data_IF_006032117567
#
_entry.id   IF_006032117567
#
_cell.length_a   1.000
_cell.length_b   1.000
_cell.length_c   1.000
_cell.angle_alpha   90.00
_cell.angle_beta   90.00
_cell.angle_gamma   90.00
#
_symmetry.space_group_name_H-M   'P 1'
#
loop_
_entity.id
_entity.type
_entity.pdbx_description
1 polymer ?
#
# COMPACT_ATOMS: atom_id res chain seq x y z
N UNK A 1 7.42 -2.35 -25.03
CA UNK A 1 6.30 -2.47 -23.62
C UNK A 1 7.05 -3.86 -22.48
N UNK A 2 7.05 -3.11 -21.66
CA UNK A 2 7.89 -4.05 -20.66
C UNK A 2 7.70 -5.68 -20.45
N UNK A 3 6.87 -5.94 -20.54
CA UNK A 3 6.12 -7.68 -20.47
C UNK A 3 7.24 -8.75 -21.61
N UNK A 4 6.85 -7.93 -23.00
CA UNK A 4 7.24 -8.02 -23.69
C UNK A 4 9.18 -8.42 -24.06
N UNK A 5 9.75 -7.42 -23.68
CA UNK A 5 10.95 -6.90 -23.22
C UNK A 5 11.69 -8.15 -22.51
N UNK A 6 11.06 -8.67 -21.35
CA UNK A 6 11.06 -9.30 -20.77
C UNK A 6 11.10 -10.94 -20.74
N UNK A 7 10.12 -11.20 -22.01
CA UNK A 7 10.13 -12.16 -22.52
C UNK A 7 8.80 -13.48 -22.44
N UNK A 8 7.63 -12.38 -21.09
CA UNK A 8 6.69 -12.97 -20.61
C UNK A 8 5.59 -13.55 -21.09
N UNK A 9 4.79 -14.38 -20.96
CA UNK A 9 4.22 -14.72 -22.13
C UNK A 9 2.67 -14.08 -21.85
N UNK A 10 1.62 -13.50 -22.71
CA UNK A 10 0.57 -13.23 -22.47
C UNK A 10 -0.20 -14.11 -21.83
N UNK A 11 -1.34 -13.54 -20.79
CA UNK A 11 -2.12 -14.10 -19.82
C UNK A 11 -3.49 -14.18 -20.26
N UNK A 12 -4.33 -14.88 -19.45
CA UNK A 12 -5.97 -14.63 -19.41
C UNK A 12 -6.53 -14.54 -17.99
N UNK A 13 -7.45 -14.02 -18.18
CA UNK A 13 -8.54 -13.70 -17.02
C UNK A 13 -9.93 -13.54 -17.42
N UNK A 14 -11.01 -14.15 -16.21
CA UNK A 14 -12.35 -13.93 -16.87
C UNK A 14 -12.80 -12.72 -16.37
N UNK A 15 -13.81 -12.49 -17.41
CA UNK A 15 -14.56 -11.15 -17.63
C UNK A 15 -15.66 -11.44 -16.17
N UNK A 16 -16.40 -10.61 -16.25
CA UNK A 16 -17.64 -10.28 -14.83
C UNK A 16 -18.72 -11.58 -15.38
N UNK A 17 -18.89 -12.29 -16.78
CA UNK A 17 -19.67 -13.00 -17.43
C UNK A 17 -19.19 -14.23 -17.37
N UNK A 18 -18.22 -14.29 -16.87
CA UNK A 18 -17.17 -15.68 -16.44
C UNK A 18 -16.12 -15.97 -17.84
N UNK A 19 -16.37 -15.20 -18.75
CA UNK A 19 -15.78 -15.63 -19.73
C UNK A 19 -13.85 -15.45 -20.11
N UNK A 20 -13.51 -16.03 -20.48
CA UNK A 20 -11.77 -16.22 -20.96
C UNK A 20 -11.07 -15.14 -21.79
N UNK A 21 -10.62 -14.45 -20.78
CA UNK A 21 -10.23 -13.19 -21.79
C UNK A 21 -8.70 -13.03 -21.92
N UNK A 22 -8.16 -12.92 -23.27
CA UNK A 22 -6.27 -12.68 -23.20
C UNK A 22 -6.15 -11.33 -23.10
N UNK A 23 -5.40 -10.92 -22.26
CA UNK A 23 -4.84 -9.43 -22.09
C UNK A 23 -3.29 -9.31 -21.65
N UNK A 24 -2.48 -8.13 -22.33
CA UNK A 24 -1.14 -8.18 -22.16
C UNK A 24 -0.96 -7.78 -20.46
N UNK A 25 -1.57 -7.22 -20.03
CA UNK A 25 -1.61 -6.83 -18.62
C UNK A 25 -1.87 -8.17 -17.57
N UNK A 26 -2.45 -9.23 -18.32
CA UNK A 26 -1.87 -11.01 -17.34
C UNK A 26 -0.80 -11.43 -17.58
N UNK A 27 0.08 -12.03 -16.91
CA UNK A 27 0.98 -13.19 -17.23
C UNK A 27 0.32 -14.61 -17.42
N UNK A 28 0.67 -15.56 -18.18
CA UNK A 28 0.57 -16.87 -18.22
C UNK A 28 0.82 -17.74 -16.81
N UNK A 29 -0.21 -18.25 -16.67
CA UNK A 29 0.43 -18.94 -15.49
C UNK A 29 1.44 -19.64 -14.86
N UNK A 30 2.29 -20.30 -15.82
CA UNK A 30 3.43 -20.89 -15.52
C UNK A 30 4.48 -19.93 -15.36
N UNK A 31 4.43 -18.64 -16.09
CA UNK A 31 5.18 -17.56 -15.84
C UNK A 31 5.25 -16.51 -14.11
N UNK A 32 4.02 -16.91 -14.06
CA UNK A 32 3.63 -16.07 -13.15
C UNK A 32 3.39 -17.14 -11.42
N UNK A 33 3.91 -18.50 -11.54
CA UNK A 33 3.82 -19.37 -10.86
C UNK A 33 5.36 -19.46 -10.56
N UNK A 34 6.44 -18.97 -11.91
CA UNK A 34 8.08 -18.93 -12.04
C UNK A 34 8.28 -17.46 -10.89
N UNK A 35 7.10 -16.64 -10.99
CA UNK A 35 7.66 -15.14 -9.82
C UNK A 35 7.89 -14.07 -11.36
N UNK A 36 7.44 -14.58 -11.98
CA UNK A 36 7.65 -13.28 -13.53
C UNK A 36 6.71 -11.61 -13.05
N UNK A 37 6.08 -12.01 -11.84
CA UNK A 37 5.58 -10.15 -11.10
C UNK A 37 6.48 -9.85 -10.37
N UNK A 38 7.43 -10.35 -10.32
CA UNK A 38 8.73 -10.18 -9.50
C UNK A 38 10.06 -9.75 -9.80
N UNK A 39 10.72 -8.75 -8.87
CA UNK A 39 12.09 -8.61 -9.33
C UNK A 39 12.49 -9.36 -9.27
N UNK A 40 12.84 -10.38 -8.55
CA UNK A 40 14.03 -11.47 -8.47
C UNK A 40 13.09 -12.92 -8.02
N UNK A 41 13.99 -13.90 -8.22
CA UNK A 41 13.61 -15.29 -7.87
C UNK A 41 13.23 -15.33 -5.96
N UNK A 42 14.78 -14.40 -5.48
CA UNK A 42 14.50 -14.13 -4.09
C UNK A 42 13.00 -13.40 -3.40
N UNK A 43 12.92 -12.36 -4.21
CA UNK A 43 11.30 -11.48 -3.64
C UNK A 43 10.07 -12.26 -4.21
N UNK A 44 10.16 -13.18 -5.41
CA UNK A 44 9.09 -14.42 -5.33
C UNK A 44 8.99 -15.61 -3.77
N UNK A 45 10.28 -15.37 -3.88
CA UNK A 45 10.48 -16.80 -2.45
C UNK A 45 9.46 -15.85 -1.34
N UNK A 46 9.92 -14.87 -1.08
CA UNK A 46 9.26 -13.75 -0.22
C UNK A 46 8.17 -13.75 -0.31
N UNK A 47 7.53 -13.54 -1.65
CA UNK A 47 5.62 -13.25 -1.54
C UNK A 47 5.75 -14.38 -1.01
N UNK A 48 5.39 -15.92 -1.96
CA UNK A 48 5.00 -17.19 -1.26
C UNK A 48 4.99 -17.27 0.18
N UNK A 49 6.43 -16.93 0.98
CA UNK A 49 6.32 -17.19 2.60
C UNK A 49 5.51 -16.66 3.34
N UNK A 50 5.38 -14.86 2.85
CA UNK A 50 4.19 -13.78 3.59
C UNK A 50 2.90 -14.77 2.80
N UNK A 51 2.46 -15.27 2.06
CA UNK A 51 0.62 -15.46 1.56
C UNK A 51 0.67 -16.96 2.32
N UNK A 52 1.77 -17.67 2.34
CA UNK A 52 1.76 -19.17 3.23
C UNK A 52 1.54 -18.73 5.09
N UNK A 53 2.43 -17.55 5.45
CA UNK A 53 2.55 -17.71 6.90
C UNK A 53 1.82 -16.23 7.09
N UNK A 54 0.43 -15.73 6.27
CA UNK A 54 -0.49 -14.82 6.46
C UNK A 54 -1.07 -14.80 7.60
N UNK A 55 -1.48 -13.50 8.80
CA UNK A 55 -2.35 -13.40 9.37
C UNK A 55 -3.72 -14.35 9.15
N UNK A 56 -3.94 -14.92 10.54
CA UNK A 56 -5.50 -15.39 10.34
C UNK A 56 -6.53 -13.95 9.73
N UNK A 57 -7.40 -14.44 8.56
CA UNK A 57 -7.91 -13.35 7.91
C UNK A 57 -7.39 -12.60 6.80
N UNK A 58 -6.07 -12.60 6.90
CA UNK A 58 -5.40 -12.19 5.95
C UNK A 58 -5.54 -12.13 4.62
N UNK A 59 -6.38 -11.39 3.71
CA UNK A 59 -6.88 -11.46 2.00
C UNK A 59 -6.06 -11.07 1.27
N UNK A 60 -5.22 -12.13 0.73
CA UNK A 60 -4.40 -12.19 -0.52
C UNK A 60 -5.02 -12.56 -1.68
N UNK A 61 -5.55 -11.93 -2.54
CA UNK A 61 -5.74 -12.49 -3.99
C UNK A 61 -4.40 -12.90 -4.30
N UNK A 62 -4.58 -14.19 -4.46
CA UNK A 62 -3.10 -14.71 -5.04
C UNK A 62 -3.11 -14.66 -6.65
N UNK A 63 -4.81 -14.56 -7.23
CA UNK A 63 -4.75 -14.48 -8.87
C UNK A 63 -3.60 -13.43 -9.34
N UNK A 64 -4.87 -12.30 -8.45
CA UNK A 64 -4.19 -11.02 -8.81
C UNK A 64 -2.72 -10.67 -8.27
N UNK A 65 -1.95 -11.13 -6.95
CA UNK A 65 -0.59 -10.81 -6.92
C UNK A 65 0.43 -11.80 -8.00
N UNK A 66 -0.16 -12.83 -8.59
CA UNK A 66 0.93 -13.31 -9.41
C UNK A 66 0.81 -12.82 -10.78
N UNK A 67 -0.18 -12.52 -11.63
CA UNK A 67 -0.74 -12.73 -12.76
C UNK A 67 -0.72 -11.16 -13.08
N UNK A 68 -1.33 -10.33 -12.20
CA UNK A 68 -2.12 -8.84 -12.67
C UNK A 68 -0.64 -7.87 -12.54
N UNK A 69 -0.01 -7.61 -13.68
CA UNK A 69 0.94 -6.53 -14.21
C UNK A 69 0.57 -4.89 -13.85
N UNK A 70 -0.56 -5.11 -14.03
CA UNK A 70 -1.03 -3.69 -13.22
C UNK A 70 -1.77 -3.24 -11.83
N UNK A 71 -1.53 -4.59 -10.93
CA UNK A 71 -1.79 -4.36 -9.74
C UNK A 71 -1.16 -3.87 -8.72
N UNK A 72 -1.45 -2.80 -7.66
CA UNK A 72 -0.24 -2.35 -6.47
C UNK A 72 -0.29 -3.29 -5.91
N UNK A 73 -0.66 -4.92 -5.80
CA UNK A 73 -0.49 -5.57 -4.80
C UNK A 73 0.97 -6.63 -5.01
N UNK A 74 1.71 -6.71 -6.19
CA UNK A 74 2.83 -7.13 -6.72
C UNK A 74 3.78 -5.92 -6.52
N UNK A 75 3.27 -4.77 -6.72
CA UNK A 75 4.14 -3.25 -6.84
C UNK A 75 4.41 -3.12 -5.37
N UNK A 76 3.75 -3.18 -4.15
CA UNK A 76 3.83 -3.33 -2.92
C UNK A 76 5.10 -4.62 -2.95
N UNK A 77 5.36 -5.31 -2.73
CA UNK A 77 6.02 -6.70 -2.80
C UNK A 77 7.64 -6.36 -3.28
N UNK A 78 7.31 -5.61 -4.60
CA UNK A 78 8.40 -5.45 -5.38
C UNK A 78 9.36 -3.81 -4.64
N UNK A 79 8.20 -2.63 -3.73
CA UNK A 79 9.00 -1.50 -3.19
C UNK A 79 9.70 -2.12 -2.20
N UNK A 80 8.70 -2.74 -1.29
CA UNK A 80 8.88 -3.00 0.02
C UNK A 80 9.71 -4.68 0.41
N UNK A 81 9.72 -5.76 -0.45
CA UNK A 81 10.67 -6.69 -0.43
C UNK A 81 11.71 -6.29 -0.02
N UNK A 82 12.28 -6.02 -1.13
CA UNK A 82 14.10 -5.34 -1.02
C UNK A 82 14.42 -4.96 0.74
N UNK A 83 13.62 -3.84 1.09
CA UNK A 83 13.49 -3.14 2.37
C UNK A 83 13.27 -4.17 3.80
N UNK A 84 12.61 -4.84 3.59
CA UNK A 84 12.13 -6.35 4.48
C UNK A 84 13.64 -6.87 4.32
N UNK A 85 14.04 -7.01 3.41
CA UNK A 85 15.69 -8.03 3.32
C UNK A 85 16.60 -6.95 4.61
N UNK A 86 16.48 -5.57 4.00
CA UNK A 86 17.57 -4.82 4.18
C UNK A 86 16.78 -3.26 5.19
N UNK A 87 16.92 -4.07 6.46
CA UNK A 87 15.96 -2.60 7.51
C UNK A 87 16.99 -1.80 7.78
N UNK A 88 18.25 -1.60 7.17
CA UNK A 88 19.43 -1.00 7.46
C UNK A 88 18.94 0.17 6.00
N UNK A 89 18.83 -0.08 5.06
CA UNK A 89 17.96 0.82 3.90
C UNK A 89 17.04 1.09 4.34
N UNK A 90 15.75 0.19 4.89
CA UNK A 90 14.89 0.99 5.44
C UNK A 90 14.65 1.83 6.36
N UNK A 91 15.28 1.52 6.81
CA UNK A 91 15.88 2.88 8.00
C UNK A 91 15.89 4.16 7.35
N UNK A 92 17.62 4.41 6.55
CA UNK A 92 17.76 5.59 5.72
C UNK A 92 16.89 6.09 5.08
N UNK A 93 16.17 5.12 4.36
CA UNK A 93 15.23 5.47 3.65
C UNK A 93 13.82 6.41 4.41
N UNK A 94 13.67 5.42 5.34
CA UNK A 94 12.34 5.98 5.99
C UNK A 94 12.92 6.83 6.94
N UNK A 95 14.09 7.63 7.43
CA UNK A 95 14.47 8.41 8.21
C UNK A 95 14.39 9.87 7.60
N UNK A 96 14.79 9.47 6.47
CA UNK A 96 14.35 10.75 5.40
C UNK A 96 13.50 10.85 5.64
N UNK A 97 12.58 10.32 4.94
CA UNK A 97 11.51 10.65 4.09
C UNK A 97 10.20 11.06 5.97
N UNK A 98 10.06 10.74 6.88
CA UNK A 98 9.52 11.27 8.36
C UNK A 98 10.67 10.75 9.29
N UNK A 99 11.38 11.65 9.48
CA UNK A 99 12.52 11.72 10.87
C UNK A 99 12.07 12.14 12.30
N UNK A 100 10.82 12.77 12.13
CA UNK A 100 10.08 12.56 13.60
C UNK A 100 9.43 11.32 14.24
N UNK A 101 9.38 10.44 12.94
CA UNK A 101 8.32 9.27 13.24
C UNK A 101 9.42 8.07 13.54
N UNK A 102 10.45 8.08 12.74
CA UNK A 102 11.41 6.84 12.76
C UNK A 102 12.91 7.28 13.20
N UNK A 103 13.50 6.59 13.98
CA UNK A 103 14.67 6.49 14.02
C UNK A 103 15.68 5.17 13.52
N UNK A 104 14.40 4.09 13.88
CA UNK A 104 14.99 2.73 13.34
C UNK A 104 13.91 1.62 12.91
N UNK A 105 13.68 1.35 11.92
CA UNK A 105 12.45 0.63 10.94
C UNK A 105 13.17 -0.80 11.70
N UNK A 106 12.16 -1.13 12.70
CA UNK A 106 12.11 -2.67 13.42
C UNK A 106 11.64 -4.10 12.49
N UNK A 107 10.85 -3.63 11.55
CA UNK A 107 10.03 -4.84 11.13
C UNK A 107 9.15 -3.66 10.06
N UNK A 108 8.84 -4.93 9.10
CA UNK A 108 8.01 -4.75 7.73
C UNK A 108 7.04 -5.24 7.78
N UNK A 109 5.99 -5.68 7.42
CA UNK A 109 4.72 -6.34 7.40
C UNK A 109 3.87 -6.02 6.29
N UNK A 110 3.17 -7.03 6.04
CA UNK A 110 2.15 -6.84 4.68
C UNK A 110 1.09 -7.48 4.67
N UNK A 111 -0.06 -6.62 4.15
CA UNK A 111 -1.42 -7.02 4.46
C UNK A 111 -1.85 -6.79 5.92
N UNK A 112 -1.64 -5.93 6.37
CA UNK A 112 -1.38 -5.71 7.97
C UNK A 112 -2.45 -5.31 8.59
N UNK A 113 -2.97 -5.62 9.87
CA UNK A 113 -4.26 -5.08 10.53
C UNK A 113 -3.86 -5.40 11.88
N UNK A 114 -3.61 -4.17 12.62
CA UNK A 114 -3.54 -4.27 14.05
C UNK A 114 -4.04 -5.22 15.16
N UNK A 115 -5.94 -5.30 14.64
CA UNK A 115 -6.43 -5.89 15.39
C UNK A 115 -7.94 -6.50 14.42
N UNK A 116 -7.58 -7.45 13.39
CA UNK A 116 -8.31 -8.04 12.61
C UNK A 116 -9.71 -8.55 13.22
N UNK A 117 -10.68 -8.23 13.29
CA UNK A 117 -12.25 -8.39 13.47
C UNK A 117 -12.32 -8.07 15.37
N UNK A 118 -11.27 -7.07 15.82
CA UNK A 118 -11.08 -6.73 17.40
C UNK A 118 -12.35 -5.53 16.89
N UNK A 119 -13.37 -5.90 17.86
CA UNK A 119 -14.23 -4.89 18.11
C UNK A 119 -13.97 -3.86 19.18
N UNK A 120 -12.57 -3.91 19.59
CA UNK A 120 -12.09 -2.40 20.49
C UNK A 120 -11.19 -1.27 18.91
N UNK A 121 -11.15 -1.74 17.97
CA UNK A 121 -10.93 -1.30 16.63
C UNK A 121 -11.95 -1.33 15.48
N UNK A 122 -11.93 -1.58 14.01
CA UNK A 122 -13.28 -1.26 13.63
C UNK A 122 -13.60 -2.74 13.65
N UNK A 123 -13.28 -3.39 14.03
CA UNK A 123 -14.16 -5.23 14.26
C UNK A 123 -14.70 -5.87 12.32
N UNK A 124 -13.53 -5.34 11.70
CA UNK A 124 -13.56 -5.99 10.13
C UNK A 124 -12.36 -6.13 9.69
N UNK A 125 -12.37 -6.19 8.40
CA UNK A 125 -11.05 -6.87 7.86
C UNK A 125 -10.23 -5.83 7.02
N UNK A 126 -10.77 -4.64 8.06
CA UNK A 126 -9.34 -3.20 7.51
C UNK A 126 -8.22 -3.88 7.17
N UNK A 127 -7.06 -3.41 6.46
CA UNK A 127 -5.46 -3.90 6.66
C UNK A 127 -5.23 -2.66 5.84
N UNK A 128 -3.76 -2.18 6.28
CA UNK A 128 -3.05 -1.81 5.48
C UNK A 128 -1.77 -2.93 4.46
N UNK A 129 -1.57 -2.38 3.10
CA UNK A 129 -0.72 -2.83 2.47
C UNK A 129 0.63 -3.31 2.90
N UNK A 130 0.99 -2.10 3.95
CA UNK A 130 2.48 -2.28 4.72
C UNK A 130 2.10 -1.84 6.01
N UNK A 131 2.69 -2.18 6.79
CA UNK A 131 2.97 -1.53 7.95
C UNK A 131 4.30 -1.49 8.29
N UNK A 132 5.11 -0.48 8.97
CA UNK A 132 6.58 -0.28 9.10
C UNK A 132 6.45 -0.55 10.59
N UNK A 133 7.03 -1.08 11.30
CA UNK A 133 7.31 -0.85 12.94
C UNK A 133 8.30 -0.30 13.15
N UNK A 134 8.42 0.92 13.44
CA UNK A 134 9.75 1.68 14.29
C UNK A 134 9.14 1.88 16.01
N UNK A 135 10.98 2.53 15.48
CA UNK A 135 11.39 3.29 17.36
C UNK A 135 11.52 4.36 16.52
N UNK A 136 10.66 5.67 17.29
CA UNK A 136 11.14 6.88 16.73
C UNK A 136 11.86 7.97 17.15
N UNK A 137 12.04 8.56 17.18
CA UNK A 137 13.00 9.86 18.52
C UNK A 137 12.51 9.42 20.10
N UNK A 138 13.65 9.11 21.26
CA UNK A 138 13.32 9.46 22.58
C UNK A 138 12.53 7.84 22.56
N UNK A 139 13.18 6.88 21.78
CA UNK A 139 12.44 5.49 21.71
C UNK A 139 11.14 5.50 21.33
N UNK A 140 10.34 5.97 21.49
CA UNK A 140 8.62 6.10 21.24
C UNK A 140 8.41 4.85 20.25
N UNK A 141 7.58 3.94 20.36
CA UNK A 141 7.37 3.10 19.52
C UNK A 141 6.16 3.65 18.19
N UNK A 142 7.21 3.68 17.32
CA UNK A 142 5.94 4.45 15.88
C UNK A 142 5.82 3.82 14.96
N UNK A 143 5.40 3.92 14.02
CA UNK A 143 4.26 3.20 12.91
C UNK A 143 4.20 4.04 11.82
N UNK A 144 4.62 3.57 10.80
CA UNK A 144 3.48 3.94 9.25
C UNK A 144 3.38 2.96 8.76
N UNK A 145 1.71 3.25 8.33
CA UNK A 145 0.74 2.60 7.53
C UNK A 145 1.05 2.75 6.29
N UNK A 146 1.26 2.27 5.08
CA UNK A 146 0.73 2.32 4.02
C UNK A 146 0.09 1.59 3.28
N UNK A 147 -0.63 2.70 2.53
CA UNK A 147 -1.69 2.01 1.31
C UNK A 147 -0.64 2.00 -0.28
N UNK A 148 -0.65 1.13 -0.68
CA UNK A 148 0.14 1.32 -2.18
C UNK A 148 -1.82 1.78 -3.78
N UNK A 149 -1.34 2.36 -4.66
CA UNK A 149 -2.19 2.46 -5.58
C UNK A 149 -1.19 2.67 -6.80
N UNK A 150 -1.54 2.06 -8.04
CA UNK A 150 -1.02 1.53 -9.09
C UNK A 150 -2.15 2.59 -10.42
N UNK A 151 -2.91 1.11 -10.83
CA UNK A 151 -3.72 1.32 -11.73
C UNK A 151 -4.96 1.42 -11.39
N UNK A 152 -5.35 1.42 -10.26
CA UNK A 152 -6.60 1.44 -9.12
C UNK A 152 -7.11 2.66 -9.45
N UNK A 153 -8.40 2.52 -9.08
CA UNK A 153 -9.00 4.19 -9.18
C UNK A 153 -9.76 4.63 -8.55
N UNK A 154 -9.79 4.12 -6.84
CA UNK A 154 -10.20 4.41 -5.87
C UNK A 154 -12.49 4.41 -5.88
N UNK A 155 -12.57 3.75 -6.69
CA UNK A 155 -13.85 3.58 -7.37
C UNK A 155 -14.22 2.05 -7.03
N UNK A 156 -13.63 1.23 -6.47
CA UNK A 156 -13.93 -0.19 -6.10
C UNK A 156 -15.21 0.12 -5.08
N UNK A 157 -15.44 -0.81 -5.27
CA UNK A 157 -17.26 -1.29 -4.47
C UNK A 157 -16.36 -0.71 -3.07
N UNK A 158 -17.40 0.27 -2.58
CA UNK A 158 -17.64 0.26 -1.20
C UNK A 158 -17.60 -0.77 -0.32
N UNK A 159 -17.12 -0.64 1.24
CA UNK A 159 -17.80 -1.74 2.02
C UNK A 159 -19.00 -1.42 2.36
N UNK A 160 -19.30 -2.55 2.65
CA UNK A 160 -20.63 -2.43 3.96
C UNK A 160 -20.47 -1.78 5.27
N UNK A 161 -21.39 -0.29 5.03
CA UNK A 161 -21.39 0.28 6.18
C UNK A 161 -21.95 -0.59 7.60
N UNK A 162 -20.97 0.12 8.79
CA UNK A 162 -21.43 -0.41 9.82
C UNK A 162 -21.40 0.71 11.30
N UNK A 163 -22.53 0.25 11.99
CA UNK A 163 -22.35 1.31 12.71
C UNK A 163 -21.24 1.60 13.95
N UNK A 164 -20.45 0.44 13.81
CA UNK A 164 -19.29 0.78 14.50
C UNK A 164 -18.00 2.18 13.65
N UNK A 165 -18.14 2.41 12.61
CA UNK A 165 -17.96 3.14 11.80
C UNK A 165 -18.02 4.63 12.16
N UNK A 166 -18.95 4.91 12.43
CA UNK A 166 -19.68 6.30 12.58
C UNK A 166 -19.02 6.66 13.97
N UNK A 167 -19.38 5.72 14.66
CA UNK A 167 -18.63 5.62 16.35
C UNK A 167 -17.07 5.91 16.40
N UNK A 168 -16.11 5.32 15.52
CA UNK A 168 -15.00 5.38 15.10
C UNK A 168 -14.82 6.46 14.37
N UNK A 169 -15.47 7.26 13.41
CA UNK A 169 -15.18 8.30 12.83
C UNK A 169 -15.45 9.35 13.91
N UNK A 170 -16.16 9.27 14.67
CA UNK A 170 -16.74 10.54 16.15
C UNK A 170 -15.43 10.60 16.94
N UNK A 171 -15.36 9.48 17.34
CA UNK A 171 -13.97 8.93 18.82
C UNK A 171 -12.70 9.36 18.01
N UNK A 172 -12.45 8.90 17.21
CA UNK A 172 -10.86 9.46 16.48
C UNK A 172 -10.41 10.45 16.33
N UNK A 173 -11.16 11.51 16.60
CA UNK A 173 -11.19 13.22 16.51
C UNK A 173 -9.79 13.41 14.95
N UNK A 174 -10.27 12.30 14.23
CA UNK A 174 -9.52 12.66 12.55
C UNK A 174 -9.97 14.18 12.15
N UNK A 175 -10.91 14.41 11.68
CA UNK A 175 -12.33 14.82 11.22
C UNK A 175 -12.93 16.37 11.47
N UNK A 176 -12.44 17.34 10.84
CA UNK A 176 -13.78 18.47 11.06
C UNK A 176 -15.05 17.85 10.99
N UNK A 177 -15.49 17.23 10.48
CA UNK A 177 -16.85 17.11 10.65
C UNK A 177 -16.76 15.31 10.30
N UNK A 178 -17.50 14.65 11.66
CA UNK A 178 -16.87 13.19 11.57
C UNK A 178 -17.90 12.42 10.71
N UNK A 179 -19.13 13.10 10.78
CA UNK A 179 -20.67 13.00 9.93
C UNK A 179 -20.67 12.92 8.56
N UNK A 180 -19.77 13.60 7.98
CA UNK A 180 -19.80 13.83 6.61
C UNK A 180 -19.91 12.42 5.69
N UNK A 181 -21.06 12.77 5.13
CA UNK A 181 -21.75 11.59 3.82
C UNK A 181 -20.30 11.37 2.76
N UNK A 182 -19.58 12.40 2.66
CA UNK A 182 -18.71 12.09 1.95
C UNK A 182 -17.49 10.71 1.70
N UNK A 183 -17.22 10.66 3.56
CA UNK A 183 -15.66 9.59 4.14
C UNK A 183 -16.81 8.54 3.87
N UNK A 184 -18.19 8.20 3.48
CA UNK A 184 -18.36 6.72 3.78
C UNK A 184 -18.82 5.85 2.42
N UNK A 185 -18.28 6.88 1.06
CA UNK A 185 -18.31 6.80 -0.13
C UNK A 185 -17.40 6.96 -0.90
N UNK A 186 -17.20 6.43 -2.05
CA UNK A 186 -15.82 6.84 -3.34
C UNK A 186 -15.69 8.47 -3.42
N UNK A 187 -14.88 8.29 -3.53
CA UNK A 187 -13.26 7.91 -3.66
C UNK A 187 -12.61 8.07 -1.95
N UNK A 188 -13.44 8.29 -0.86
CA UNK A 188 -12.79 8.87 0.15
C UNK A 188 -12.77 7.22 1.00
N UNK A 189 -13.72 6.30 1.15
CA UNK A 189 -14.30 5.61 1.86
C UNK A 189 -13.24 4.55 2.43
N UNK A 190 -11.97 4.53 1.70
CA UNK A 190 -10.84 3.10 2.12
C UNK A 190 -9.71 4.26 3.05
N UNK A 191 -9.68 5.21 2.25
CA UNK A 191 -8.58 6.04 3.22
C UNK A 191 -9.31 6.50 4.51
N UNK A 192 -10.69 6.77 4.62
CA UNK A 192 -11.17 6.64 5.76
C UNK A 192 -11.44 5.74 6.80
N UNK A 193 -11.19 4.67 6.07
CA UNK A 193 -11.77 3.64 7.38
C UNK A 193 -9.96 3.30 7.85
N UNK A 194 -8.92 2.76 6.76
CA UNK A 194 -7.62 2.79 7.04
C UNK A 194 -6.68 3.91 7.73
N UNK A 195 -7.36 5.23 7.96
CA UNK A 195 -6.70 6.09 8.95
C UNK A 195 -7.40 6.35 10.22
N UNK A 196 -8.83 5.74 10.19
CA UNK A 196 -9.40 5.77 11.80
C UNK A 196 -8.70 4.27 12.01
N UNK A 197 -8.39 3.25 11.34
CA UNK A 197 -7.95 2.23 12.09
C UNK A 197 -6.47 2.34 12.44
N UNK A 198 -5.60 3.13 11.93
CA UNK A 198 -4.40 3.15 12.60
C UNK A 198 -4.34 4.62 13.60
N UNK A 199 -5.55 5.52 13.48
CA UNK A 199 -5.63 6.36 14.86
C UNK A 199 -6.19 5.84 15.92
N UNK A 200 -7.32 4.14 15.61
CA UNK A 200 -7.49 3.60 16.87
C UNK A 200 -6.23 2.24 17.49
N UNK A 201 -5.30 2.01 16.92
CA UNK A 201 -4.41 1.23 17.42
C UNK A 201 -3.55 2.36 18.40
N UNK A 202 -3.27 3.60 17.69
CA UNK A 202 -2.61 4.59 18.57
C UNK A 202 -3.05 4.97 19.41
N UNK A 203 -5.06 5.21 19.61
CA UNK A 203 -5.20 5.24 21.02
C UNK A 203 -5.32 4.39 21.66
N UNK A 204 -5.27 2.73 21.66
CA UNK A 204 -5.64 1.82 22.27
C UNK A 204 -4.10 1.71 22.78
N UNK A 205 -3.26 2.69 22.04
CA UNK A 205 -1.57 2.52 23.34
C UNK A 205 -0.64 1.29 22.63
N UNK A 206 -0.75 0.71 21.05
CA UNK A 206 0.01 -0.23 20.56
C UNK A 206 1.19 0.90 20.15
N UNK A 207 1.12 1.97 19.44
CA UNK A 207 1.90 2.76 19.36
C UNK A 207 1.87 4.32 20.17
N UNK A 208 2.88 4.93 20.17
CA UNK A 208 2.87 6.48 20.90
C UNK A 208 2.39 7.54 19.89
N UNK A 209 2.89 6.64 18.26
CA UNK A 209 2.60 8.04 17.12
C UNK A 209 2.96 7.42 15.92
N UNK A 210 2.45 7.93 14.71
CA UNK A 210 2.75 7.02 13.37
C UNK A 210 1.67 7.62 12.70
N UNK A 211 2.09 7.28 11.23
CA UNK A 211 1.81 8.12 9.65
C UNK A 211 0.61 7.23 9.41
N UNK A 212 -0.37 7.21 8.32
CA UNK A 212 -0.85 6.75 7.48
C UNK A 212 -0.41 7.64 6.02
N UNK A 213 0.04 6.36 5.35
CA UNK A 213 0.73 7.24 4.15
C UNK A 213 0.09 6.76 2.61
N UNK A 214 -0.25 7.34 1.67
CA UNK A 214 -0.65 6.68 -0.04
C UNK A 214 0.61 6.66 -0.40
N UNK A 215 0.93 5.81 -1.30
CA UNK A 215 1.90 5.74 -2.55
C UNK A 215 0.82 5.92 -3.63
N UNK A 216 1.51 5.98 -4.67
CA UNK A 216 0.90 6.06 -6.01
C UNK A 216 1.86 6.71 -7.45
N UNK A 217 1.78 6.71 -8.41
CA UNK A 217 1.83 6.73 -9.65
C UNK A 217 1.52 8.20 -9.50
N UNK A 218 2.46 9.22 -9.73
CA UNK A 218 2.36 10.95 -10.28
C UNK A 218 1.30 10.75 -11.47
N UNK A 219 1.48 10.07 -12.53
CA UNK A 219 0.33 9.82 -13.38
C UNK A 219 -1.15 9.21 -13.05
N UNK A 220 -1.29 9.15 -12.03
CA UNK A 220 -2.55 8.35 -11.56
C UNK A 220 -3.77 9.76 -10.73
N UNK A 221 -4.10 10.53 -11.40
CA UNK A 221 -5.11 11.79 -11.28
C UNK A 221 -5.71 11.36 -10.46
N UNK A 222 -6.58 10.03 -10.72
CA UNK A 222 -7.17 9.88 -9.72
C UNK A 222 -7.07 9.50 -7.95
N UNK A 223 -5.95 9.44 -8.29
CA UNK A 223 -5.37 8.88 -6.27
C UNK A 223 -4.92 10.19 -5.98
N UNK A 224 -4.39 11.26 -6.22
CA UNK A 224 -3.99 12.09 -6.43
C UNK A 224 -5.08 13.08 -5.79
N UNK A 225 -6.21 13.04 -6.47
CA UNK A 225 -7.76 13.85 -6.31
C UNK A 225 -8.41 13.55 -4.94
N UNK A 226 -8.53 12.26 -4.99
CA UNK A 226 -9.09 11.37 -3.59
C UNK A 226 -8.45 11.70 -2.29
N UNK A 227 -7.07 11.86 -2.31
CA UNK A 227 -5.93 11.94 -1.49
C UNK A 227 -5.63 13.75 -0.95
N UNK A 228 -6.19 14.55 -2.10
CA UNK A 228 -6.44 15.96 -1.94
C UNK A 228 -8.14 16.07 -1.06
N UNK A 229 -8.95 15.84 -1.77
CA UNK A 229 -10.48 15.59 -1.28
C UNK A 229 -10.55 15.11 0.21
N UNK A 230 -9.78 13.59 0.44
CA UNK A 230 -9.69 13.75 1.85
C UNK A 230 -9.34 14.18 2.62
N UNK A 231 -8.22 15.09 2.57
CA UNK A 231 -6.90 15.99 3.39
C UNK A 231 -7.83 16.94 3.56
N UNK A 232 -9.22 17.45 2.92
CA UNK A 232 -10.07 18.46 3.65
C UNK A 232 -10.58 18.29 4.32
N UNK A 233 -11.18 17.33 4.97
CA UNK A 233 -11.74 16.71 6.12
C UNK A 233 -11.02 16.49 7.28
N UNK A 234 -9.70 16.62 6.94
CA UNK A 234 -8.90 16.26 8.61
C UNK A 234 -8.40 17.65 9.11
N UNK A 235 -8.07 17.54 10.16
CA UNK A 235 -7.80 18.34 11.24
C UNK A 235 -6.54 18.53 11.19
N UNK A 236 -6.01 19.94 10.82
CA UNK A 236 -4.42 20.40 10.92
C UNK A 236 -3.47 20.43 12.30
N UNK A 237 -4.16 19.71 13.36
CA UNK A 237 -3.30 19.27 14.54
C UNK A 237 -2.66 18.48 14.38
N UNK A 238 -1.54 18.51 15.12
CA UNK A 238 -0.16 17.32 15.02
C UNK A 238 -0.08 16.39 16.10
N UNK A 239 -1.25 16.01 16.97
CA UNK A 239 -1.09 15.03 18.02
C UNK A 239 -2.49 14.12 17.71
N UNK A 240 -2.13 13.46 16.69
CA UNK A 240 -2.61 12.48 15.81
C UNK A 240 -1.95 11.82 14.78
N UNK A 241 -2.18 10.77 14.67
CA UNK A 241 -1.94 9.71 13.37
C UNK A 241 -2.03 10.55 12.24
N UNK A 242 -0.73 11.23 11.19
CA UNK A 242 -0.66 12.14 10.17
C UNK A 242 -1.33 11.21 8.96
N UNK A 243 -2.20 12.24 8.15
CA UNK A 243 -1.95 11.54 6.61
C UNK A 243 -1.03 12.22 6.08
N UNK A 244 -0.33 11.35 4.73
CA UNK A 244 0.92 11.59 4.05
C UNK A 244 0.52 10.84 2.45
N UNK A 245 1.13 11.67 1.18
CA UNK A 245 0.89 11.22 0.28
C UNK A 245 2.37 11.21 -0.73
N UNK A 246 2.92 10.24 -1.16
CA UNK A 246 4.13 10.81 -1.85
C UNK A 246 4.27 9.78 -3.30
N UNK A 247 4.69 10.37 -4.18
CA UNK A 247 4.42 9.74 -5.33
C UNK A 247 5.42 8.24 -5.77
N UNK A 248 4.96 7.66 -6.40
CA UNK A 248 5.40 5.98 -6.90
C UNK A 248 6.84 6.78 -7.15
N UNK A 249 7.12 7.72 -7.90
CA UNK A 249 8.51 8.14 -8.29
C UNK A 249 9.35 8.53 -7.33
N UNK A 250 9.09 9.65 -6.21
CA UNK A 250 9.53 9.81 -5.05
C UNK A 250 10.17 8.74 -4.51
N UNK A 251 9.16 7.77 -4.16
CA UNK A 251 9.62 6.81 -3.09
C UNK A 251 10.58 5.84 -4.01
N UNK A 252 10.69 5.23 -5.47
CA UNK A 252 11.82 5.25 -6.12
C UNK A 252 13.14 5.34 -6.07
N UNK A 253 13.03 7.13 -5.98
CA UNK A 253 13.89 7.96 -5.53
C UNK A 253 14.82 7.92 -4.25
N UNK A 254 13.93 8.00 -3.22
CA UNK A 254 14.05 7.41 -2.30
C UNK A 254 14.57 6.17 -1.92
N UNK A 255 14.53 5.30 -2.71
CA UNK A 255 15.35 3.68 -1.76
C UNK A 255 16.19 3.94 -2.94
N UNK A 256 16.15 4.80 -4.21
CA UNK A 256 17.77 4.91 -4.49
C UNK A 256 18.89 5.41 -3.71
N UNK A 257 18.32 6.36 -2.93
CA UNK A 257 19.26 7.63 -2.52
C UNK A 257 19.93 6.44 -0.84
N UNK A 258 18.59 5.52 -0.65
CA UNK A 258 18.87 4.89 0.38
C UNK A 258 20.37 3.61 0.13
N UNK A 259 20.29 3.03 -0.94
CA UNK A 259 21.41 2.51 -1.32
C UNK A 259 21.02 1.03 -2.11
N UNK A 260 19.61 1.12 -2.41
CA UNK A 260 19.07 -0.23 -3.23
C UNK A 260 19.07 0.22 -5.16
N UNK A 261 20.40 0.78 -5.37
CA UNK A 261 19.85 1.49 -6.53
C UNK A 261 19.65 0.08 -7.63
N UNK A 262 19.66 -1.11 -7.95
CA UNK A 262 19.22 -1.74 -8.76
C UNK A 262 17.54 -2.30 -8.32
N UNK A 263 17.56 -2.08 -6.98
CA UNK A 263 15.80 -2.40 -7.10
C UNK A 263 14.93 -1.37 -7.13
N UNK A 264 15.82 -0.14 -7.22
CA UNK A 264 15.19 1.40 -7.50
C UNK A 264 14.77 1.30 -9.21
N UNK A 265 16.06 0.80 -9.93
CA UNK A 265 16.01 0.93 -11.46
C UNK A 265 15.30 0.16 -11.94
N UNK A 266 15.09 -0.91 -11.31
CA UNK A 266 13.77 -2.10 -11.91
C UNK A 266 12.91 -1.89 -11.87
N UNK A 267 12.06 -0.76 -10.19
CA UNK A 267 11.28 -0.53 -10.49
C UNK A 267 10.33 0.79 -11.26
N UNK A 268 11.73 1.79 -11.22
CA UNK A 268 11.14 2.81 -12.07
C UNK A 268 11.22 2.35 -13.58
N UNK A 269 11.69 1.27 -14.40
CA UNK A 269 11.78 1.30 -15.54
C UNK A 269 10.40 0.04 -15.70
N UNK A 270 9.70 -0.82 -15.20
CA UNK A 270 8.88 -1.61 -14.61
C UNK A 270 7.35 -0.45 -14.28
N UNK A 271 7.28 0.23 -13.55
CA UNK A 271 6.27 1.29 -13.17
C UNK A 271 5.91 2.84 -13.31
N UNK A 272 7.24 3.23 -13.84
CA UNK A 272 7.14 4.42 -13.62
C UNK A 272 7.42 4.51 -15.48
N UNK A 273 8.11 4.17 -16.22
CA UNK A 273 9.24 4.60 -17.47
C UNK A 273 7.89 4.09 -18.36
N UNK A 274 7.32 5.04 -18.84
CA UNK A 274 6.67 5.03 -20.01
C UNK A 274 7.09 5.31 -20.93
N UNK A 275 8.41 5.59 -21.92
CA UNK A 275 9.13 5.87 -23.07
C UNK A 275 8.66 4.80 -23.98
N UNK A 276 8.81 3.58 -23.73
CA UNK A 276 8.21 2.50 -24.47
C UNK A 276 6.66 2.69 -25.31
N UNK A 277 5.75 3.03 -24.56
CA UNK A 277 4.38 2.80 -24.54
C UNK A 277 4.34 4.73 -25.62
N UNK A 278 4.87 5.65 -24.78
CA UNK A 278 5.28 6.88 -25.16
C UNK A 278 5.67 6.97 -27.14
N UNK A 279 6.77 6.03 -27.11
CA UNK A 279 6.84 5.85 -28.75
C UNK A 279 6.05 5.27 -29.46
N UNK A 280 4.86 4.91 -29.22
CA UNK A 280 3.83 3.72 -30.08
C UNK A 280 3.03 4.82 -30.63
N UNK A 281 2.75 6.26 -30.07
CA UNK A 281 1.78 7.18 -30.46
C UNK A 281 2.13 8.55 -31.09
#
# INVERSE_FOLDING_TARGET
>A
MWREAEGLPRGSYKDEKGRWRTIGSCLKRAAAQDGGNFMSPEIAALVRREVAYREDGALFDQQRLFTNLLSSHPLTFNLFGPLKKDLDAATRLHRKLFPDLVHEVTEILFEHSPGRRDPSLLGDYTAFDVLLRCRGPKRKRSFIAIEVKYAETMYEPPARLRPRYDQASATSNLFINPDDGRLRDNPLQQLWRQHMLAEMARQRGDYDQGAFVVIAPRLNPRVERAVHLYSAHLHATLDRTSFGFITLEDFVDSIKAAGLTHAADWVHRRYCDFSDVDALI
#
